data_IF_317861207650
#
_entry.id   IF_317861207650
#
_cell.length_a   1.000
_cell.length_b   1.000
_cell.length_c   1.000
_cell.angle_alpha   90.00
_cell.angle_beta   90.00
_cell.angle_gamma   90.00
#
_symmetry.space_group_name_H-M   'P 1'
#
loop_
_entity.id
_entity.type
_entity.pdbx_description
1 polymer ?
#
# COMPACT_ATOMS: atom_id res chain seq x y z
N UNK A 1 6.08 -25.57 -7.29
CA UNK A 1 7.56 -25.03 -7.21
C UNK A 1 7.68 -23.86 -7.16
N UNK A 2 6.53 -22.81 -6.23
CA UNK A 2 6.64 -21.62 -6.46
C UNK A 2 7.35 -20.94 -5.41
N UNK A 3 8.82 -20.13 -6.71
CA UNK A 3 9.80 -19.40 -5.98
C UNK A 3 9.41 -18.32 -5.19
N UNK A 4 9.61 -18.37 -4.04
CA UNK A 4 9.38 -17.22 -3.07
C UNK A 4 9.95 -16.01 -3.08
N UNK A 5 9.22 -15.39 -4.34
CA UNK A 5 9.70 -13.87 -5.06
C UNK A 5 10.34 -13.22 -3.41
N UNK A 6 11.83 -12.73 -4.09
CA UNK A 6 12.37 -12.06 -3.14
C UNK A 6 12.15 -10.49 -3.44
N UNK A 7 10.97 -10.37 -2.41
CA UNK A 7 10.74 -8.71 -2.21
C UNK A 7 12.02 -7.61 -2.20
N UNK A 8 12.03 -6.82 -3.12
CA UNK A 8 13.24 -5.95 -2.97
C UNK A 8 13.03 -5.14 -1.96
N UNK A 9 14.06 -4.96 -1.01
CA UNK A 9 14.22 -4.04 0.40
C UNK A 9 14.40 -2.85 -0.16
N UNK A 10 13.07 -2.30 -0.08
CA UNK A 10 12.66 -0.79 -0.16
C UNK A 10 13.51 0.04 0.86
N UNK A 11 14.22 0.85 0.51
CA UNK A 11 14.62 2.39 1.12
C UNK A 11 13.59 2.50 2.38
N UNK A 12 13.54 3.01 3.59
CA UNK A 12 12.45 3.53 4.62
C UNK A 12 12.24 4.82 3.63
N UNK A 13 13.19 6.05 2.83
CA UNK A 13 13.16 7.47 2.66
C UNK A 13 11.66 7.24 1.65
N UNK A 14 12.06 6.09 0.93
CA UNK A 14 11.14 6.19 -0.41
C UNK A 14 9.69 6.20 0.14
N UNK A 15 9.35 5.05 1.41
CA UNK A 15 8.27 5.40 2.01
C UNK A 15 7.89 6.04 2.57
N UNK A 16 8.92 6.73 3.62
CA UNK A 16 8.58 8.30 4.45
C UNK A 16 8.43 9.46 3.60
N UNK A 17 8.99 9.25 2.07
CA UNK A 17 8.58 10.09 1.28
C UNK A 17 7.05 10.55 1.09
N UNK A 18 6.38 9.18 0.76
CA UNK A 18 4.85 8.62 0.18
C UNK A 18 4.29 8.73 1.39
N UNK A 19 4.35 9.10 2.43
CA UNK A 19 3.50 9.42 3.86
C UNK A 19 3.23 11.26 4.40
N UNK A 20 2.12 11.50 4.08
CA UNK A 20 1.41 12.56 3.65
C UNK A 20 0.78 13.46 5.27
N UNK A 21 1.01 14.27 5.70
CA UNK A 21 0.53 15.03 6.82
C UNK A 21 -1.62 15.23 6.35
N UNK A 22 -2.78 14.32 6.42
CA UNK A 22 -3.78 15.61 6.02
C UNK A 22 -4.55 15.47 7.85
N UNK A 23 -5.16 16.30 8.01
CA UNK A 23 -6.00 16.67 9.05
C UNK A 23 -5.57 16.09 10.57
N UNK A 24 -3.98 16.23 10.23
CA UNK A 24 -3.86 15.67 11.94
C UNK A 24 -3.37 14.08 11.60
N UNK A 25 -3.49 13.30 10.86
CA UNK A 25 -2.83 11.95 10.36
C UNK A 25 -1.92 11.32 9.38
N UNK A 26 -1.68 11.01 9.57
CA UNK A 26 -0.26 10.74 8.90
C UNK A 26 -1.11 9.27 7.84
N UNK A 27 -0.99 9.76 6.44
CA UNK A 27 -1.43 8.75 5.33
C UNK A 27 -0.88 8.51 3.98
N UNK A 28 -1.11 7.45 3.26
CA UNK A 28 -0.34 7.38 2.18
C UNK A 28 -1.51 7.19 1.17
N UNK A 29 -1.17 7.54 -0.20
CA UNK A 29 -2.08 7.30 -1.12
C UNK A 29 -2.10 6.17 -2.04
N UNK A 30 -3.70 5.40 -2.42
CA UNK A 30 -3.40 4.23 -2.97
C UNK A 30 -2.76 3.65 -4.03
N UNK A 31 -2.71 5.41 -5.21
CA UNK A 31 -1.70 5.62 -6.18
C UNK A 31 -0.09 5.02 -5.41
N UNK A 32 0.21 6.17 -4.70
CA UNK A 32 1.93 6.00 -4.03
C UNK A 32 1.65 3.78 -3.34
N UNK A 33 0.59 3.78 -3.08
CA UNK A 33 0.99 2.24 -2.35
C UNK A 33 0.86 1.37 -3.54
N UNK A 34 0.16 1.87 -4.67
CA UNK A 34 0.33 0.63 -5.90
C UNK A 34 1.66 0.69 -6.51
N UNK A 35 2.23 2.01 -6.87
CA UNK A 35 3.55 1.90 -7.20
C UNK A 35 4.69 1.08 -6.33
N UNK A 36 4.65 1.13 -4.98
CA UNK A 36 5.48 0.36 -4.25
C UNK A 36 5.30 -0.58 -4.53
N UNK A 37 4.00 -1.37 -5.03
CA UNK A 37 4.38 -2.97 -5.01
C UNK A 37 3.80 -3.37 -6.83
N UNK A 38 4.01 -2.51 -7.20
CA UNK A 38 4.39 -2.51 -8.86
C UNK A 38 3.35 -2.72 -9.59
N UNK A 39 1.95 -2.53 -9.14
CA UNK A 39 0.39 -2.52 -9.04
C UNK A 39 -0.24 -1.76 -9.57
N UNK A 40 -1.39 -1.87 -10.78
CA UNK A 40 -2.24 -0.62 -10.67
C UNK A 40 -3.14 -0.19 -9.59
N UNK A 41 -3.67 0.94 -8.90
CA UNK A 41 -4.27 1.16 -8.47
C UNK A 41 -5.52 0.73 -8.12
N UNK A 42 -6.04 0.57 -8.84
CA UNK A 42 -7.31 -0.19 -8.99
C UNK A 42 -7.27 -1.83 -8.54
N UNK A 43 -6.28 -2.37 -8.44
CA UNK A 43 -5.63 -4.15 -8.24
C UNK A 43 -5.51 -3.97 -6.52
N UNK A 44 -5.43 -2.68 -5.83
CA UNK A 44 -5.51 -2.14 -4.84
C UNK A 44 -6.93 -2.24 -3.78
N UNK A 45 -7.34 -1.53 -4.77
CA UNK A 45 -8.93 -1.41 -4.54
C UNK A 45 -9.30 -2.46 -4.40
N UNK A 46 -9.59 -3.24 -5.99
CA UNK A 46 -10.39 -5.06 -5.52
C UNK A 46 -9.71 -5.74 -4.48
N UNK A 47 -8.32 -5.68 -3.70
CA UNK A 47 -8.08 -6.38 -2.92
C UNK A 47 -8.65 -6.21 -1.86
N UNK A 48 -9.14 -4.50 -1.63
CA UNK A 48 -9.37 -3.77 -0.28
C UNK A 48 -10.84 -4.53 -0.36
N UNK A 49 -11.84 -4.50 -1.55
CA UNK A 49 -13.48 -4.50 -1.74
C UNK A 49 -13.27 -6.13 -1.41
N UNK A 50 -12.69 -7.03 -1.85
CA UNK A 50 -12.84 -8.83 -1.63
C UNK A 50 -12.23 -9.77 -0.60
N UNK A 51 -11.24 -8.66 -0.06
CA UNK A 51 -10.78 -9.00 1.14
C UNK A 51 -10.50 -8.22 2.51
N UNK A 52 -11.88 -7.48 2.96
CA UNK A 52 -12.08 -6.71 3.97
C UNK A 52 -11.39 -7.12 4.93
N UNK A 53 -11.54 -8.06 5.83
CA UNK A 53 -10.74 -9.17 6.72
C UNK A 53 -9.58 -8.59 7.27
N UNK A 54 -8.54 -8.73 5.90
CA UNK A 54 -7.02 -8.80 5.47
C UNK A 54 -6.24 -8.11 5.99
N UNK A 55 -7.58 -6.54 5.83
CA UNK A 55 -7.09 -4.94 6.39
C UNK A 55 -7.65 -4.67 7.66
N UNK A 56 -6.50 -3.90 8.26
CA UNK A 56 -6.96 -3.27 8.98
C UNK A 56 -8.54 -2.15 9.20
N UNK A 57 -8.70 -1.81 10.24
CA UNK A 57 -10.37 -1.21 10.08
C UNK A 57 -10.15 0.37 9.49
N UNK A 58 -8.50 0.85 9.79
CA UNK A 58 -7.88 2.33 9.33
C UNK A 58 -6.99 1.89 8.55
N UNK A 59 -7.27 1.16 7.31
CA UNK A 59 -6.31 1.18 6.37
C UNK A 59 -7.07 2.23 5.24
N UNK A 60 -7.99 2.83 5.38
CA UNK A 60 -8.75 2.99 3.83
C UNK A 60 -10.14 4.16 4.78
N UNK A 61 -10.19 5.39 4.00
CA UNK A 61 -10.83 6.62 4.94
C UNK A 61 -11.87 7.49 3.38
#
# INVERSE_FOLDING_TARGET
>A
MTAKQMLPIIPDNIVVNKIYGLRGLKVMLDSDLAELYGVETKRVNEQVGRNPDRFPEDFMF
#
